data_IF_960007959548
#
_entry.id   IF_960007959548
#
_cell.length_a   1.000
_cell.length_b   1.000
_cell.length_c   1.000
_cell.angle_alpha   90.00
_cell.angle_beta   90.00
_cell.angle_gamma   90.00
#
_symmetry.space_group_name_H-M   'P 1'
#
loop_
_entity.id
_entity.type
_entity.pdbx_description
1 polymer ?
#
# COMPACT_ATOMS: atom_id res chain seq x y z
N UNK A 1 5.83 44.47 -32.71
CA UNK A 1 4.40 44.10 -33.19
C UNK A 1 4.29 45.19 -33.10
N UNK A 2 3.99 45.63 -34.37
CA UNK A 2 3.12 47.27 -34.81
C UNK A 2 1.40 46.60 -33.88
N UNK A 3 1.20 47.89 -33.26
CA UNK A 3 0.07 47.70 -32.91
C UNK A 3 -1.20 48.36 -33.96
N UNK A 4 -1.99 48.21 -34.57
CA UNK A 4 -2.60 48.34 -35.17
C UNK A 4 -3.37 49.82 -34.93
N UNK A 5 -3.71 50.67 -35.53
CA UNK A 5 -4.53 52.00 -35.23
C UNK A 5 -5.69 52.07 -34.43
N UNK A 6 -6.23 52.15 -33.03
CA UNK A 6 -7.06 51.85 -32.68
C UNK A 6 -8.42 52.63 -33.29
N UNK A 7 -9.47 51.80 -34.06
CA UNK A 7 -10.37 51.94 -34.47
C UNK A 7 -11.19 52.19 -32.90
N UNK A 8 -11.70 53.41 -32.66
CA UNK A 8 -12.76 53.81 -31.55
C UNK A 8 -14.60 53.38 -32.15
N UNK A 9 -14.64 52.92 -30.82
CA UNK A 9 -16.50 53.11 -31.59
C UNK A 9 -17.25 54.14 -31.35
N UNK A 10 -18.50 54.18 -32.55
CA UNK A 10 -19.42 55.53 -32.65
C UNK A 10 -20.18 55.32 -31.50
N UNK A 11 -20.46 56.79 -30.73
CA UNK A 11 -21.89 56.79 -29.96
C UNK A 11 -23.13 56.21 -30.56
N UNK A 12 -24.08 55.63 -30.34
CA UNK A 12 -25.10 55.14 -30.83
C UNK A 12 -25.94 56.72 -30.33
N UNK A 13 -25.78 57.51 -29.45
CA UNK A 13 -26.69 59.09 -29.40
C UNK A 13 -26.17 59.81 -30.49
N UNK A 14 -24.76 59.72 -30.40
CA UNK A 14 -23.93 61.08 -31.11
C UNK A 14 -23.00 60.20 -32.17
N UNK A 15 -23.42 59.55 -33.51
CA UNK A 15 -22.69 59.10 -34.79
C UNK A 15 -21.42 59.45 -35.15
N UNK A 16 -21.55 61.00 -34.62
CA UNK A 16 -20.33 61.52 -35.48
C UNK A 16 -19.04 61.43 -34.22
N UNK A 17 -19.47 61.06 -33.19
CA UNK A 17 -18.69 61.18 -31.94
C UNK A 17 -17.83 59.62 -31.24
N UNK A 18 -16.52 59.51 -31.11
CA UNK A 18 -16.10 58.36 -30.59
C UNK A 18 -16.31 58.59 -29.04
N UNK A 19 -16.63 56.88 -29.06
CA UNK A 19 -16.52 56.55 -27.37
C UNK A 19 -14.98 56.33 -26.92
N UNK A 20 -14.98 57.49 -25.97
CA UNK A 20 -13.54 57.90 -25.49
C UNK A 20 -13.06 57.69 -24.11
N UNK A 21 -14.42 57.97 -23.49
CA UNK A 21 -14.39 57.95 -22.05
C UNK A 21 -15.19 56.66 -21.29
N UNK A 22 -14.95 55.99 -20.20
CA UNK A 22 -15.78 54.84 -19.53
C UNK A 22 -15.78 55.73 -17.88
N UNK A 23 -17.15 55.54 -18.12
CA UNK A 23 -17.33 55.71 -16.02
C UNK A 23 -16.93 54.44 -15.11
N UNK A 24 -16.39 54.52 -14.11
CA UNK A 24 -15.85 53.72 -12.90
C UNK A 24 -16.26 53.59 -12.24
N UNK A 25 -17.41 54.06 -11.82
CA UNK A 25 -18.23 54.30 -10.74
C UNK A 25 -19.33 52.97 -10.97
N UNK A 26 -19.50 52.03 -10.03
CA UNK A 26 -19.61 50.55 -9.67
C UNK A 26 -20.83 50.45 -10.20
N UNK A 27 -21.83 51.33 -10.03
CA UNK A 27 -23.43 51.05 -10.45
C UNK A 27 -23.70 51.85 -11.64
N UNK A 28 -22.28 52.44 -12.09
CA UNK A 28 -22.42 53.33 -13.94
C UNK A 28 -22.34 52.29 -14.81
N UNK A 29 -20.50 52.19 -14.77
CA UNK A 29 -20.09 51.62 -15.66
C UNK A 29 -20.29 51.48 -17.84
N UNK A 30 -20.62 53.24 -17.70
CA UNK A 30 -21.29 53.51 -19.18
C UNK A 30 -20.35 54.02 -20.07
N UNK A 31 -20.03 53.57 -21.30
CA UNK A 31 -18.86 54.30 -22.17
C UNK A 31 -20.13 55.48 -22.53
N UNK A 32 -18.77 56.77 -22.67
CA UNK A 32 -19.18 57.60 -22.89
C UNK A 32 -18.05 58.51 -24.15
N UNK A 33 -18.66 59.47 -25.37
CA UNK A 33 -18.41 59.63 -26.30
C UNK A 33 -18.39 61.64 -25.47
N UNK A 34 -17.46 62.83 -25.79
CA UNK A 34 -17.21 63.79 -25.52
C UNK A 34 -18.30 64.50 -24.98
N UNK A 35 -19.93 63.97 -26.07
CA UNK A 35 -20.89 64.71 -25.81
C UNK A 35 -21.70 64.47 -24.75
N UNK A 36 -21.93 62.79 -24.34
CA UNK A 36 -22.50 62.09 -23.44
C UNK A 36 -21.74 62.57 -22.04
N UNK A 37 -20.84 62.79 -21.69
CA UNK A 37 -19.85 62.88 -20.64
C UNK A 37 -20.36 64.24 -20.14
N UNK A 38 -20.89 64.93 -20.55
CA UNK A 38 -21.65 66.65 -19.60
C UNK A 38 -22.80 66.39 -19.24
N UNK A 39 -23.60 65.66 -20.10
CA UNK A 39 -24.73 64.80 -19.25
C UNK A 39 -24.59 63.98 -18.04
N UNK A 40 -23.76 63.42 -18.08
CA UNK A 40 -23.55 62.14 -17.80
C UNK A 40 -22.93 62.28 -15.91
N UNK A 41 -21.94 63.49 -16.28
CA UNK A 41 -21.34 64.08 -14.97
C UNK A 41 -22.67 65.10 -13.99
N UNK A 42 -23.40 65.82 -15.21
CA UNK A 42 -24.74 66.31 -14.52
C UNK A 42 -25.97 65.28 -13.25
N UNK A 43 -26.00 64.14 -14.88
CA UNK A 43 -26.75 62.87 -13.59
C UNK A 43 -26.02 62.38 -12.47
N UNK A 44 -25.04 61.96 -12.31
CA UNK A 44 -24.17 61.56 -10.97
C UNK A 44 -24.16 62.66 -10.10
N UNK A 45 -24.55 63.96 -10.83
CA UNK A 45 -24.43 64.97 -9.38
C UNK A 45 -25.97 65.55 -8.95
N UNK A 46 -26.72 64.74 -9.37
CA UNK A 46 -28.18 64.76 -9.22
C UNK A 46 -28.64 63.88 -8.29
N UNK A 47 -27.88 62.87 -8.38
CA UNK A 47 -28.23 61.68 -7.54
C UNK A 47 -27.09 61.51 -6.93
N UNK A 48 -26.58 62.54 -6.39
CA UNK A 48 -25.90 62.80 -5.09
C UNK A 48 -24.53 61.66 -5.17
N UNK A 49 -23.81 61.03 -6.18
CA UNK A 49 -22.99 59.82 -6.70
C UNK A 49 -21.58 61.02 -7.38
N UNK A 50 -20.63 60.59 -7.29
CA UNK A 50 -19.72 61.10 -7.94
C UNK A 50 -18.91 59.91 -9.04
N UNK A 51 -19.18 60.72 -10.45
CA UNK A 51 -18.48 60.51 -11.71
C UNK A 51 -16.85 60.12 -11.64
N UNK A 52 -16.68 58.38 -11.83
CA UNK A 52 -15.44 58.32 -11.74
C UNK A 52 -15.18 58.07 -13.34
N UNK A 53 -14.42 59.13 -14.17
CA UNK A 53 -14.17 59.03 -15.36
C UNK A 53 -12.84 58.68 -15.74
N UNK A 54 -12.50 57.66 -16.85
CA UNK A 54 -11.43 57.52 -17.32
C UNK A 54 -10.87 57.20 -18.62
N UNK A 55 -10.07 57.35 -19.07
CA UNK A 55 -10.01 57.00 -20.99
C UNK A 55 -10.28 55.39 -21.27
N UNK A 56 -10.88 55.06 -22.19
CA UNK A 56 -11.32 53.63 -22.77
C UNK A 56 -10.10 53.07 -22.89
N UNK A 57 -8.83 53.27 -22.81
CA UNK A 57 -7.63 53.33 -23.32
C UNK A 57 -7.08 52.74 -22.08
N UNK A 58 -6.97 53.73 -21.07
CA UNK A 58 -6.72 53.42 -19.74
C UNK A 58 -7.70 52.21 -19.29
N UNK A 59 -8.31 52.12 -18.85
CA UNK A 59 -9.55 51.07 -18.19
C UNK A 59 -9.53 49.35 -19.18
N UNK A 60 -9.19 49.90 -21.02
CA UNK A 60 -8.78 48.72 -21.36
C UNK A 60 -7.53 47.98 -21.34
N UNK A 61 -6.03 48.87 -20.91
CA UNK A 61 -4.93 48.49 -19.97
C UNK A 61 -5.13 47.86 -18.87
N UNK A 62 -6.12 48.88 -17.67
CA UNK A 62 -6.39 48.05 -16.12
C UNK A 62 -6.92 46.93 -16.76
N UNK A 63 -8.21 46.76 -17.60
CA UNK A 63 -8.73 45.16 -17.87
C UNK A 63 -7.85 44.26 -18.21
N UNK A 64 -6.78 44.52 -18.92
CA UNK A 64 -5.57 43.62 -19.79
C UNK A 64 -4.79 42.74 -18.57
N UNK A 65 -4.18 44.18 -17.55
CA UNK A 65 -3.58 43.60 -16.53
C UNK A 65 -4.15 43.13 -15.32
N UNK A 66 -5.49 43.00 -15.58
CA UNK A 66 -6.07 42.23 -14.15
C UNK A 66 -6.49 41.02 -15.16
N UNK A 67 -6.71 40.82 -16.12
CA UNK A 67 -6.45 39.25 -16.64
C UNK A 67 -5.59 38.53 -17.08
N UNK A 68 -4.71 39.41 -17.30
CA UNK A 68 -3.55 38.65 -17.13
C UNK A 68 -2.36 38.24 -15.56
N UNK A 69 -3.05 39.01 -14.63
CA UNK A 69 -2.58 38.65 -13.28
C UNK A 69 -3.75 37.41 -12.93
N UNK A 70 -5.14 37.15 -13.18
CA UNK A 70 -5.70 36.26 -12.84
C UNK A 70 -5.45 34.80 -13.65
N UNK A 71 -5.15 35.08 -14.87
CA UNK A 71 -4.54 33.92 -15.72
C UNK A 71 -2.95 33.21 -15.07
N UNK A 72 -2.26 34.07 -14.97
CA UNK A 72 -0.99 33.88 -13.76
C UNK A 72 -1.30 33.42 -12.86
N UNK A 73 -2.34 33.63 -11.90
CA UNK A 73 -2.88 33.10 -10.58
C UNK A 73 -2.93 31.78 -11.24
N UNK A 74 -3.93 31.39 -12.08
CA UNK A 74 -4.16 30.04 -12.45
C UNK A 74 -3.64 29.48 -12.85
N UNK A 75 -2.38 29.66 -13.55
CA UNK A 75 -1.63 29.34 -14.43
C UNK A 75 -0.17 28.44 -13.48
N UNK A 76 -0.70 29.16 -11.93
CA UNK A 76 0.07 28.68 -10.92
C UNK A 76 -0.82 27.55 -9.99
N UNK A 77 -1.89 27.71 -9.84
CA UNK A 77 -2.85 26.87 -9.08
C UNK A 77 -2.72 24.91 -9.99
N UNK A 78 -2.87 25.51 -11.67
CA UNK A 78 -2.50 24.59 -12.44
C UNK A 78 -1.31 23.93 -12.39
N UNK A 79 -0.57 24.45 -12.35
CA UNK A 79 1.13 23.79 -11.85
C UNK A 79 0.99 22.89 -10.78
N UNK A 80 0.24 23.70 -9.61
CA UNK A 80 0.47 22.56 -8.16
C UNK A 80 -0.77 21.73 -8.70
N UNK A 81 -1.71 21.89 -9.36
CA UNK A 81 -2.19 20.79 -9.23
C UNK A 81 -1.86 19.50 -10.35
N UNK A 82 -1.04 19.95 -11.49
CA UNK A 82 -0.36 19.15 -12.10
C UNK A 82 0.94 17.97 -11.56
N UNK A 83 1.25 19.01 -10.21
CA UNK A 83 2.29 17.84 -9.16
C UNK A 83 1.75 16.91 -8.42
N UNK A 84 0.15 17.31 -8.36
CA UNK A 84 -0.41 16.45 -7.70
C UNK A 84 -1.27 14.73 -8.75
N UNK A 85 -1.72 15.54 -9.54
CA UNK A 85 -2.38 14.87 -10.75
C UNK A 85 -1.45 13.86 -11.69
N UNK A 86 -0.50 14.11 -11.43
CA UNK A 86 0.73 13.29 -12.30
C UNK A 86 0.65 11.73 -10.93
N UNK A 87 -0.28 11.28 -11.25
CA UNK A 87 -0.47 9.80 -10.16
C UNK A 87 0.05 9.74 -9.48
N UNK A 88 -0.32 9.57 -7.78
CA UNK A 88 0.22 8.96 -7.14
C UNK A 88 1.85 8.44 -7.00
N UNK A 89 2.99 9.49 -6.19
CA UNK A 89 4.27 9.00 -6.97
C UNK A 89 4.47 7.85 -7.01
N UNK A 90 5.07 7.06 -7.52
CA UNK A 90 4.99 6.09 -8.26
C UNK A 90 6.16 5.29 -7.00
N UNK A 91 7.08 6.55 -6.20
CA UNK A 91 8.24 6.37 -5.43
C UNK A 91 6.99 5.80 -3.78
N UNK A 92 6.62 6.71 -3.66
CA UNK A 92 5.48 6.19 -2.40
C UNK A 92 5.19 4.98 -2.43
N UNK A 93 3.81 4.75 -3.70
CA UNK A 93 3.62 3.51 -3.91
C UNK A 93 4.50 2.40 -4.30
N UNK A 94 5.73 2.20 -4.37
CA UNK A 94 6.76 1.44 -4.14
C UNK A 94 7.21 1.36 -3.12
N UNK A 95 7.52 2.54 -2.12
CA UNK A 95 7.69 2.47 -0.63
C UNK A 95 6.78 1.53 -0.16
N UNK A 96 5.56 1.56 0.22
CA UNK A 96 4.72 1.32 0.33
C UNK A 96 4.91 -0.22 0.44
N UNK A 97 4.73 -0.69 -1.20
CA UNK A 97 5.17 -1.88 -1.07
C UNK A 97 6.10 -3.01 -0.91
N UNK A 98 7.47 -2.00 -1.12
CA UNK A 98 8.11 -2.61 -0.20
C UNK A 98 8.31 -2.72 1.08
N UNK A 99 7.87 -1.75 2.03
CA UNK A 99 7.04 -2.33 3.65
C UNK A 99 6.42 -3.05 3.41
N UNK A 100 5.43 -3.49 3.01
CA UNK A 100 4.38 -4.39 2.92
C UNK A 100 5.53 -5.70 2.54
N UNK A 101 6.32 -6.31 1.69
CA UNK A 101 7.16 -6.97 1.38
C UNK A 101 8.02 -7.32 2.59
N UNK A 102 8.69 -6.37 3.21
CA UNK A 102 9.45 -6.33 4.71
C UNK A 102 8.86 -7.12 5.27
N UNK A 103 7.36 -6.64 5.92
CA UNK A 103 6.55 -7.00 6.69
C UNK A 103 6.43 -8.66 6.70
N UNK A 104 6.09 -9.36 5.23
CA UNK A 104 5.30 -10.25 4.41
C UNK A 104 7.24 -11.53 4.71
N UNK A 105 8.36 -10.38 4.37
CA UNK A 105 9.56 -11.69 4.69
C UNK A 105 9.45 -11.73 6.39
N UNK A 106 9.66 -11.19 6.60
CA UNK A 106 9.99 -11.00 8.24
C UNK A 106 9.11 -12.07 9.23
N UNK A 107 7.65 -11.81 8.86
CA UNK A 107 6.82 -13.08 9.48
C UNK A 107 6.82 -14.12 8.66
N UNK A 108 7.47 -14.32 7.37
CA UNK A 108 7.90 -16.09 6.82
C UNK A 108 8.99 -16.33 7.91
N UNK A 109 9.77 -15.75 8.13
CA UNK A 109 10.81 -16.09 8.89
C UNK A 109 10.68 -15.90 10.40
N UNK A 110 9.75 -15.25 10.96
CA UNK A 110 9.17 -16.06 12.11
C UNK A 110 8.71 -17.14 12.51
N UNK A 111 7.95 -17.43 11.61
CA UNK A 111 6.77 -18.84 11.55
C UNK A 111 7.83 -20.14 11.31
N UNK A 112 9.03 -19.98 10.21
CA UNK A 112 9.72 -21.04 9.60
C UNK A 112 10.74 -21.11 11.00
N UNK A 113 11.65 -19.65 11.70
CA UNK A 113 11.84 -20.12 12.94
C UNK A 113 12.06 -21.00 13.74
N UNK A 114 10.23 -20.51 14.59
CA UNK A 114 9.71 -21.35 15.49
C UNK A 114 9.18 -22.55 14.98
N UNK A 115 9.22 -22.94 14.00
CA UNK A 115 8.46 -24.25 13.43
C UNK A 115 10.29 -25.23 13.83
N UNK A 116 11.34 -24.34 12.78
CA UNK A 116 12.92 -25.25 13.31
C UNK A 116 12.70 -25.52 14.90
N UNK A 117 12.27 -24.91 15.59
CA UNK A 117 12.24 -25.00 17.35
C UNK A 117 11.48 -25.87 17.57
N UNK A 118 10.47 -25.72 17.01
CA UNK A 118 9.81 -27.06 17.31
C UNK A 118 10.31 -28.43 16.95
N UNK A 119 10.81 -28.69 15.47
CA UNK A 119 11.57 -29.66 15.25
C UNK A 119 12.64 -29.94 15.97
N UNK A 120 13.69 -29.29 16.21
CA UNK A 120 14.54 -29.25 17.24
C UNK A 120 13.76 -29.94 18.99
N UNK A 121 12.93 -28.70 19.35
CA UNK A 121 12.31 -29.88 20.58
C UNK A 121 12.15 -31.46 20.45
N UNK A 122 11.57 -31.20 19.33
CA UNK A 122 11.09 -32.95 18.91
C UNK A 122 12.45 -33.84 19.25
N UNK A 123 13.40 -33.23 18.24
CA UNK A 123 14.54 -33.99 18.06
C UNK A 123 14.77 -33.89 19.90
N UNK A 124 15.24 -33.38 20.31
CA UNK A 124 15.35 -33.61 21.96
C UNK A 124 14.97 -34.66 22.38
N UNK A 125 13.40 -34.06 22.45
CA UNK A 125 12.92 -35.72 22.80
C UNK A 125 12.84 -37.09 22.85
N UNK A 126 13.01 -37.16 21.36
CA UNK A 126 13.14 -38.35 20.39
C UNK A 126 14.69 -38.95 21.44
N UNK A 127 15.56 -38.09 21.16
CA UNK A 127 17.43 -37.99 21.62
C UNK A 127 17.10 -38.90 23.15
N UNK A 128 16.50 -37.81 24.07
CA UNK A 128 16.12 -38.18 25.37
C UNK A 128 15.20 -39.34 25.47
N UNK A 129 14.33 -40.17 24.95
CA UNK A 129 13.37 -41.04 25.18
C UNK A 129 14.34 -42.24 24.31
N UNK A 130 15.43 -42.13 23.50
CA UNK A 130 16.38 -43.04 22.99
C UNK A 130 17.35 -43.43 23.86
N UNK A 131 18.04 -42.41 24.94
CA UNK A 131 18.91 -42.43 25.53
C UNK A 131 18.51 -42.93 27.11
N UNK A 132 16.90 -42.78 27.23
CA UNK A 132 16.52 -43.44 28.62
C UNK A 132 16.52 -45.06 28.66
N UNK A 133 16.73 -45.55 27.26
CA UNK A 133 16.29 -46.60 27.66
C UNK A 133 17.11 -47.35 26.39
N UNK A 134 18.63 -47.51 26.37
CA UNK A 134 20.02 -47.86 25.69
C UNK A 134 20.10 -49.33 25.83
N UNK A 135 19.46 -50.43 25.30
CA UNK A 135 19.59 -52.09 25.42
C UNK A 135 18.44 -52.56 25.85
N UNK A 136 17.55 -52.21 26.70
CA UNK A 136 16.44 -53.21 27.44
C UNK A 136 15.71 -53.55 26.36
N UNK A 137 14.99 -53.06 25.77
CA UNK A 137 14.88 -53.52 24.46
C UNK A 137 15.16 -55.03 23.58
N UNK A 138 16.58 -54.76 23.60
CA UNK A 138 17.42 -55.68 22.84
C UNK A 138 18.00 -57.21 24.04
N UNK A 139 18.13 -56.22 25.19
CA UNK A 139 18.18 -57.48 26.37
C UNK A 139 16.97 -58.31 26.56
N UNK A 140 15.52 -57.75 27.07
CA UNK A 140 14.78 -58.15 26.71
C UNK A 140 14.31 -59.23 25.77
N UNK A 141 14.64 -58.70 24.32
CA UNK A 141 14.51 -59.87 23.15
C UNK A 141 15.45 -60.85 23.31
N UNK A 142 16.95 -60.67 23.59
CA UNK A 142 17.56 -61.87 24.38
C UNK A 142 17.50 -62.83 25.17
N UNK A 143 16.59 -62.42 26.22
CA UNK A 143 16.19 -62.92 27.25
C UNK A 143 14.89 -64.19 26.60
N UNK A 144 13.68 -63.57 26.53
CA UNK A 144 13.27 -64.44 25.53
C UNK A 144 13.23 -64.90 24.47
N UNK A 145 14.52 -64.65 23.58
CA UNK A 145 15.02 -65.75 22.66
C UNK A 145 15.87 -66.94 23.23
N UNK A 146 16.68 -66.46 24.10
CA UNK A 146 16.97 -68.11 25.25
C UNK A 146 15.71 -68.57 25.60
N UNK A 147 14.95 -68.22 26.17
CA UNK A 147 13.68 -69.19 26.64
C UNK A 147 13.25 -69.73 25.54
N UNK A 148 12.43 -69.17 24.53
CA UNK A 148 11.86 -69.84 23.49
C UNK A 148 13.07 -70.81 22.95
N UNK A 149 14.09 -70.84 22.77
CA UNK A 149 15.25 -71.82 22.72
C UNK A 149 14.93 -73.01 23.49
N UNK A 150 14.94 -72.61 24.69
CA UNK A 150 15.25 -73.80 25.80
C UNK A 150 13.56 -74.73 25.21
N UNK A 151 12.33 -74.21 25.52
CA UNK A 151 11.24 -74.58 25.17
C UNK A 151 11.46 -75.51 23.75
N UNK A 152 11.56 -74.96 22.86
CA UNK A 152 12.21 -75.84 21.84
C UNK A 152 12.58 -76.70 21.56
N UNK A 153 13.87 -77.12 22.69
CA UNK A 153 14.99 -78.15 23.27
C UNK A 153 14.13 -79.02 23.79
N UNK A 154 13.36 -78.98 25.19
CA UNK A 154 12.37 -79.33 25.72
C UNK A 154 11.73 -79.99 24.60
N UNK A 155 10.60 -79.28 24.04
CA UNK A 155 9.74 -79.77 23.01
C UNK A 155 10.34 -81.29 22.54
N UNK A 156 11.63 -80.72 21.41
CA UNK A 156 12.40 -81.77 20.97
C UNK A 156 12.51 -83.01 21.49
N UNK A 157 12.91 -82.65 22.56
CA UNK A 157 13.17 -84.02 23.50
C UNK A 157 12.14 -84.95 23.66
N UNK A 158 10.82 -83.99 24.26
CA UNK A 158 9.55 -84.64 24.75
C UNK A 158 8.94 -85.66 22.69
N UNK A 159 9.62 -84.95 21.68
CA UNK A 159 9.27 -86.06 20.62
C UNK A 159 9.87 -86.84 20.21
N UNK A 160 11.03 -87.00 21.34
CA UNK A 160 11.95 -88.49 20.87
C UNK A 160 11.36 -89.60 21.10
N UNK A 161 11.42 -91.01 20.21
CA UNK A 161 11.20 -92.08 20.93
C UNK A 161 11.84 -92.45 22.46
N UNK A 162 12.66 -92.01 23.05
CA UNK A 162 13.15 -91.96 24.59
C UNK A 162 12.84 -90.96 25.12
N UNK A 163 11.59 -90.29 25.31
CA UNK A 163 11.04 -89.23 25.73
C UNK A 163 11.11 -89.02 27.57
N UNK A 164 11.53 -89.88 28.27
CA UNK A 164 11.52 -90.30 29.70
C UNK A 164 12.32 -89.15 30.39
N UNK A 165 13.41 -88.73 29.93
CA UNK A 165 14.29 -87.80 30.19
C UNK A 165 13.78 -86.33 29.84
N UNK A 166 12.92 -86.05 28.65
CA UNK A 166 12.26 -85.05 28.56
C UNK A 166 11.11 -85.04 29.58
N UNK A 167 10.70 -85.96 29.76
CA UNK A 167 9.65 -85.61 30.47
C UNK A 167 10.10 -84.83 32.22
N UNK A 168 11.09 -85.82 32.48
CA UNK A 168 12.00 -86.13 34.06
C UNK A 168 12.54 -84.21 34.03
N UNK A 169 12.94 -83.43 32.73
CA UNK A 169 13.34 -82.42 32.90
C UNK A 169 12.39 -80.92 32.62
N UNK A 170 11.45 -81.26 32.31
CA UNK A 170 9.89 -80.69 31.91
C UNK A 170 9.10 -80.41 33.53
N UNK A 171 8.94 -81.84 34.73
CA UNK A 171 8.63 -81.79 35.64
C UNK A 171 9.52 -81.21 36.66
N UNK A 172 10.39 -81.17 36.69
CA UNK A 172 11.99 -80.56 37.54
C UNK A 172 12.16 -79.22 37.85
N UNK A 173 11.23 -78.50 37.23
CA UNK A 173 11.29 -77.14 36.89
C UNK A 173 10.68 -76.16 37.93
N UNK A 174 11.51 -75.40 38.66
CA UNK A 174 11.05 -74.06 39.06
C UNK A 174 11.10 -72.64 38.40
N UNK A 175 10.65 -73.32 36.59
CA UNK A 175 10.98 -72.32 35.85
C UNK A 175 9.85 -71.60 35.60
N UNK A 176 8.71 -71.93 36.52
CA UNK A 176 7.14 -70.97 36.85
C UNK A 176 7.68 -69.29 37.48
N UNK A 177 8.18 -69.86 38.21
CA UNK A 177 8.90 -68.17 38.69
C UNK A 177 9.52 -67.16 37.81
N UNK A 178 10.42 -67.50 36.88
CA UNK A 178 11.48 -67.40 35.65
C UNK A 178 10.07 -66.60 34.52
N UNK A 179 8.82 -67.49 34.61
CA UNK A 179 8.11 -67.15 33.59
C UNK A 179 7.29 -66.19 33.73
N UNK A 180 6.76 -65.85 34.93
CA UNK A 180 5.97 -64.45 35.27
C UNK A 180 7.05 -63.38 36.02
N UNK A 181 8.24 -64.04 36.36
CA UNK A 181 8.85 -62.87 36.58
C UNK A 181 9.28 -61.98 34.89
N UNK A 182 9.86 -62.52 34.00
CA UNK A 182 9.80 -61.98 32.47
C UNK A 182 8.56 -61.47 32.16
N UNK A 183 7.65 -62.05 32.38
CA UNK A 183 6.12 -61.60 31.64
C UNK A 183 6.06 -60.14 32.64
N UNK A 184 6.34 -60.09 34.05
CA UNK A 184 6.05 -58.85 34.31
C UNK A 184 7.44 -57.05 34.36
N UNK A 185 8.26 -58.24 33.76
CA UNK A 185 9.91 -57.48 33.07
C UNK A 185 9.18 -57.00 31.40
N UNK A 186 8.61 -57.21 30.90
CA UNK A 186 7.94 -57.49 29.82
C UNK A 186 7.10 -56.35 29.95
N UNK A 187 5.75 -56.67 30.61
CA UNK A 187 4.32 -55.41 30.71
C UNK A 187 5.45 -54.13 31.34
N UNK A 188 6.25 -54.41 32.27
CA UNK A 188 6.76 -53.23 32.68
C UNK A 188 7.58 -52.22 31.58
N UNK A 189 8.56 -53.03 30.71
CA UNK A 189 9.15 -52.23 29.67
C UNK A 189 8.10 -51.47 28.68
N UNK A 190 6.99 -52.32 28.17
CA UNK A 190 5.89 -51.67 27.45
C UNK A 190 4.91 -50.23 27.94
N UNK A 191 4.80 -50.68 29.44
CA UNK A 191 4.07 -49.83 29.95
C UNK A 191 5.13 -48.14 30.23
N UNK A 192 6.43 -48.53 30.29
CA UNK A 192 7.50 -47.57 30.17
C UNK A 192 7.35 -46.59 28.46
N UNK A 193 7.55 -47.53 27.68
CA UNK A 193 7.40 -47.58 26.53
C UNK A 193 6.33 -46.36 26.29
N UNK A 194 5.17 -46.80 26.39
CA UNK A 194 3.69 -46.09 26.07
C UNK A 194 3.38 -45.00 27.08
N UNK A 195 3.88 -44.51 27.94
CA UNK A 195 4.27 -43.65 29.30
C UNK A 195 4.86 -42.83 28.61
N UNK A 196 6.35 -42.68 27.65
CA UNK A 196 7.29 -42.03 27.35
C UNK A 196 6.81 -41.58 25.67
N UNK A 197 5.92 -42.14 25.01
CA UNK A 197 5.22 -41.73 23.81
C UNK A 197 4.62 -40.29 23.66
N UNK A 198 4.80 -39.47 22.94
CA UNK A 198 4.43 -38.04 22.92
C UNK A 198 3.87 -37.86 21.44
N UNK A 199 2.85 -37.09 21.10
CA UNK A 199 2.49 -36.53 19.86
C UNK A 199 2.39 -34.81 20.18
N UNK A 200 2.36 -34.70 18.68
CA UNK A 200 2.09 -33.29 18.53
C UNK A 200 0.97 -32.78 18.37
N UNK A 201 0.55 -31.95 19.37
CA UNK A 201 -0.92 -31.37 19.14
C UNK A 201 -1.34 -30.36 18.71
N UNK A 202 -2.05 -30.31 16.80
CA UNK A 202 -2.23 -28.58 16.63
C UNK A 202 -3.80 -28.20 16.98
N UNK A 203 -3.87 -26.98 17.59
CA UNK A 203 -4.59 -26.22 17.95
C UNK A 203 -4.99 -25.34 16.75
N UNK A 204 -5.68 -25.87 15.77
CA UNK A 204 -6.18 -24.88 14.80
C UNK A 204 -7.05 -23.64 14.98
N UNK A 205 -7.67 -23.84 15.49
CA UNK A 205 -8.30 -22.51 16.21
C UNK A 205 -7.60 -21.59 16.90
N UNK A 206 -6.11 -22.05 17.39
CA UNK A 206 -5.30 -20.63 18.12
C UNK A 206 -4.67 -20.45 16.74
N UNK A 207 -4.38 -21.14 15.58
CA UNK A 207 -3.34 -20.75 14.73
C UNK A 207 -4.08 -19.62 13.69
N UNK A 208 -5.69 -19.52 13.89
CA UNK A 208 -6.13 -18.52 13.23
C UNK A 208 -6.45 -17.32 13.84
N UNK A 209 -6.03 -17.12 15.43
CA UNK A 209 -6.17 -16.04 16.12
C UNK A 209 -4.38 -15.19 15.58
N UNK A 210 -3.47 -16.09 14.82
CA UNK A 210 -2.70 -15.42 14.13
C UNK A 210 -2.60 -14.58 13.49
N UNK A 211 -3.58 -14.26 12.74
CA UNK A 211 -3.92 -13.73 11.86
C UNK A 211 -4.52 -12.33 12.16
N UNK A 212 -5.16 -12.52 13.50
CA UNK A 212 -5.72 -11.37 14.44
C UNK A 212 -4.87 -10.63 15.23
N UNK A 213 -3.84 -11.03 15.31
CA UNK A 213 -3.16 -10.45 16.18
C UNK A 213 -1.86 -9.89 15.29
N UNK A 214 -1.71 -10.06 13.90
CA UNK A 214 -1.24 -9.19 12.54
C UNK A 214 -1.97 -7.83 12.74
N UNK A 215 -3.29 -8.01 12.68
CA UNK A 215 -3.77 -6.72 12.64
C UNK A 215 -3.67 -5.48 13.26
N UNK A 216 -2.67 -6.01 15.01
CA UNK A 216 -2.39 -4.87 15.94
C UNK A 216 -1.10 -4.68 15.44
N UNK A 217 -0.36 -5.42 14.44
CA UNK A 217 0.64 -4.85 14.47
C UNK A 217 1.27 -3.74 13.36
N UNK A 218 0.18 -4.19 12.09
CA UNK A 218 0.24 -3.29 10.90
C UNK A 218 -1.28 -2.62 10.32
N UNK A 219 -1.09 -1.47 10.46
CA UNK A 219 -1.97 -1.13 9.93
C UNK A 219 -1.76 0.34 8.88
N UNK A 220 -2.49 0.61 7.93
CA UNK A 220 -2.83 1.42 6.76
C UNK A 220 -3.35 2.71 7.25
N UNK A 221 -2.72 3.63 7.80
CA UNK A 221 -3.04 5.18 8.13
C UNK A 221 -2.77 6.11 6.49
N UNK A 222 -4.22 7.03 6.65
CA UNK A 222 -3.74 7.73 5.08
C UNK A 222 -2.63 8.73 5.54
N UNK A 223 -2.14 9.01 4.51
CA UNK A 223 -0.85 9.80 4.99
C UNK A 223 -1.24 11.14 4.79
N UNK A 224 -0.71 12.43 5.82
CA UNK A 224 -1.02 13.90 5.55
C UNK A 224 -0.18 14.42 5.14
N UNK A 225 -0.97 15.02 3.94
CA UNK A 225 -0.01 15.82 2.77
C UNK A 225 0.07 17.20 2.83
N UNK A 226 -0.52 17.86 3.99
CA UNK A 226 -1.06 19.08 4.10
C UNK A 226 0.07 19.65 4.09
N UNK A 227 1.33 19.01 4.66
CA UNK A 227 2.66 20.13 5.02
C UNK A 227 3.48 20.38 3.36
N UNK A 228 3.28 18.91 2.81
CA UNK A 228 4.05 18.69 1.33
C UNK A 228 3.24 19.91 0.52
N UNK A 229 1.78 19.86 0.51
CA UNK A 229 1.49 20.67 -0.29
C UNK A 229 1.29 22.20 -0.08
N UNK A 230 1.66 23.23 1.44
CA UNK A 230 2.08 24.01 1.68
C UNK A 230 3.47 24.66 0.80
N UNK A 231 4.51 23.28 1.02
CA UNK A 231 5.95 23.79 1.05
C UNK A 231 5.93 23.99 -0.46
N UNK A 232 5.17 23.01 -1.40
CA UNK A 232 5.48 22.85 -2.91
C UNK A 232 4.68 24.17 -3.33
N UNK A 233 3.24 25.01 -2.62
CA UNK A 233 2.62 25.84 -3.04
C UNK A 233 3.46 27.22 -2.69
N UNK A 234 4.08 27.35 -1.72
CA UNK A 234 5.14 27.99 -1.22
C UNK A 234 6.43 28.38 -3.18
N UNK A 235 7.09 26.78 -3.01
CA UNK A 235 8.05 27.38 -3.96
C UNK A 235 7.39 27.37 -5.45
N UNK A 236 6.26 27.14 -5.84
CA UNK A 236 5.85 27.33 -6.93
C UNK A 236 5.43 29.18 -6.70
N UNK A 237 5.06 29.49 -6.05
CA UNK A 237 4.54 30.92 -6.05
C UNK A 237 6.05 31.55 -5.68
N UNK A 238 7.02 31.29 -5.19
CA UNK A 238 8.36 32.21 -4.96
C UNK A 238 8.96 32.08 -6.40
N UNK A 239 8.98 31.34 -7.04
CA UNK A 239 9.73 31.02 -8.10
C UNK A 239 8.75 31.88 -9.51
N UNK A 240 7.55 31.79 -9.00
CA UNK A 240 6.56 32.75 -9.82
C UNK A 240 6.76 34.55 -10.07
N UNK A 241 7.59 34.51 -8.71
CA UNK A 241 8.04 36.04 -8.67
C UNK A 241 9.24 36.85 -9.87
N UNK A 242 9.01 36.49 -11.33
CA UNK A 242 9.75 37.29 -12.15
C UNK A 242 10.07 38.74 -11.27
N UNK A 243 10.95 39.08 -11.78
CA UNK A 243 11.96 40.10 -11.04
C UNK A 243 10.95 41.33 -11.67
N UNK A 244 10.23 42.25 -11.08
CA UNK A 244 9.66 43.29 -11.23
C UNK A 244 10.42 44.24 -11.94
N UNK A 245 10.54 44.18 -13.39
CA UNK A 245 10.76 45.23 -14.22
C UNK A 245 11.13 46.36 -13.33
N UNK A 246 12.71 46.95 -13.24
CA UNK A 246 12.51 48.47 -12.76
C UNK A 246 11.64 49.52 -13.01
N UNK A 247 10.72 50.09 -12.08
CA UNK A 247 9.74 51.31 -12.62
C UNK A 247 9.83 52.36 -13.28
N UNK A 248 10.49 52.39 -14.55
CA UNK A 248 10.70 53.69 -14.97
C UNK A 248 9.61 54.91 -14.59
N UNK A 249 10.34 55.57 -13.61
CA UNK A 249 10.09 56.43 -13.26
C UNK A 249 10.11 57.24 -14.67
N UNK A 250 8.72 57.79 -14.72
CA UNK A 250 8.25 58.69 -16.13
C UNK A 250 8.86 59.91 -15.84
N UNK A 251 10.20 60.14 -16.20
CA UNK A 251 10.98 61.64 -15.90
C UNK A 251 10.54 61.95 -17.17
N UNK A 252 9.44 63.20 -17.77
CA UNK A 252 8.81 64.19 -18.37
C UNK A 252 10.40 64.39 -19.18
N UNK A 253 11.06 64.23 -20.11
CA UNK A 253 11.82 65.18 -21.09
C UNK A 253 11.80 64.75 -22.20
N UNK A 254 11.95 65.68 -23.51
CA UNK A 254 12.01 65.61 -24.76
C UNK A 254 13.61 65.43 -25.08
N UNK A 255 13.76 64.08 -25.96
CA UNK A 255 14.22 64.21 -27.77
C UNK A 255 14.99 62.95 -27.78
N UNK A 256 14.37 62.72 -29.20
CA UNK A 256 14.91 61.80 -30.18
C UNK A 256 15.85 61.32 -30.09
N UNK A 257 16.09 59.92 -30.19
CA UNK A 257 17.27 59.46 -30.90
C UNK A 257 16.96 57.77 -31.27
N UNK A 258 17.27 57.47 -32.63
CA UNK A 258 16.76 56.04 -32.89
C UNK A 258 17.83 55.24 -32.79
N UNK A 259 18.49 54.21 -32.11
CA UNK A 259 19.01 52.93 -32.52
C UNK A 259 18.18 51.71 -32.59
N UNK A 260 17.86 50.92 -33.50
CA UNK A 260 18.13 49.76 -33.60
C UNK A 260 18.45 48.48 -33.55
N UNK A 261 17.85 47.87 -32.19
CA UNK A 261 18.51 46.33 -31.73
C UNK A 261 17.74 45.32 -32.32
N UNK A 262 18.31 43.95 -32.44
CA UNK A 262 17.99 43.06 -33.51
C UNK A 262 16.98 41.74 -32.29
N UNK A 263 16.04 41.75 -32.34
CA UNK A 263 15.60 40.78 -31.73
C UNK A 263 15.40 39.37 -31.87
N UNK A 264 16.24 38.15 -31.56
CA UNK A 264 16.11 36.66 -31.37
C UNK A 264 14.56 36.31 -31.22
N UNK A 265 14.48 35.42 -32.01
CA UNK A 265 13.22 34.63 -32.18
C UNK A 265 12.77 33.93 -31.03
N UNK A 266 11.77 34.04 -30.27
CA UNK A 266 11.32 33.32 -29.17
C UNK A 266 10.16 32.13 -29.95
N UNK A 267 10.63 30.63 -29.89
CA UNK A 267 10.16 29.72 -30.46
C UNK A 267 8.08 29.63 -29.80
N UNK A 268 7.34 29.61 -30.93
CA UNK A 268 5.76 29.35 -30.51
C UNK A 268 5.92 27.92 -30.04
N UNK A 269 5.45 27.63 -29.03
CA UNK A 269 4.86 26.50 -28.13
C UNK A 269 3.51 26.16 -28.32
N UNK A 270 3.08 25.00 -29.69
CA UNK A 270 1.85 24.49 -30.26
C UNK A 270 1.47 23.65 -28.82
N UNK A 271 0.02 24.31 -28.92
CA UNK A 271 -0.34 22.99 -27.66
C UNK A 271 -0.86 22.04 -28.40
N UNK A 272 -0.96 20.76 -27.62
CA UNK A 272 -1.00 19.33 -27.91
C UNK A 272 -2.31 18.73 -27.41
N UNK A 273 -3.05 19.59 -27.41
CA UNK A 273 -4.64 19.02 -27.21
C UNK A 273 -5.95 19.05 -28.09
N UNK A 274 -5.17 19.75 -28.95
CA UNK A 274 -6.79 19.65 -30.19
C UNK A 274 -7.09 18.95 -30.94
N UNK A 275 -6.53 17.45 -30.64
CA UNK A 275 -7.42 16.16 -31.17
C UNK A 275 -7.25 15.01 -29.87
N UNK A 276 -8.60 14.74 -30.23
CA UNK A 276 -8.88 13.47 -29.92
C UNK A 276 -9.39 12.92 -28.55
N UNK A 277 -10.96 13.27 -27.91
CA UNK A 277 -11.61 12.85 -26.88
C UNK A 277 -12.91 12.00 -27.62
N UNK A 278 -12.71 11.43 -28.38
CA UNK A 278 -13.65 10.67 -28.86
C UNK A 278 -13.82 8.52 -27.71
N UNK A 279 -14.99 8.79 -27.51
CA UNK A 279 -15.51 6.93 -27.34
C UNK A 279 -15.30 6.65 -26.30
N UNK A 280 -15.66 6.59 -25.26
CA UNK A 280 -16.44 5.01 -24.58
C UNK A 280 -15.90 3.84 -24.19
N UNK A 281 -15.93 3.06 -23.10
CA UNK A 281 -16.34 2.14 -22.31
C UNK A 281 -15.14 1.17 -21.63
N UNK A 282 -15.37 1.16 -20.78
CA UNK A 282 -14.78 -0.01 -19.83
C UNK A 282 -15.93 -0.68 -18.49
N UNK A 283 -16.52 -2.03 -18.89
CA UNK A 283 -17.43 -2.46 -17.72
C UNK A 283 -16.55 -4.05 -17.95
N UNK A 284 -17.12 -4.29 -17.04
CA UNK A 284 -16.95 -6.11 -16.59
C UNK A 284 -15.18 -5.87 -16.05
N UNK A 285 -15.46 -7.25 -15.00
CA UNK A 285 -15.81 -7.67 -13.62
C UNK A 285 -14.74 -8.74 -13.48
N UNK A 286 -14.36 -8.96 -12.03
CA UNK A 286 -13.37 -9.10 -11.19
C UNK A 286 -14.04 -10.52 -10.37
N UNK A 287 -14.79 -11.56 -10.29
CA UNK A 287 -15.37 -12.89 -9.91
C UNK A 287 -13.91 -13.96 -9.53
N UNK A 288 -13.17 -13.37 -8.56
CA UNK A 288 -12.56 -14.47 -7.63
C UNK A 288 -12.97 -15.27 -6.65
N UNK A 289 -13.69 -16.38 -7.01
CA UNK A 289 -14.04 -17.12 -6.28
C UNK A 289 -13.24 -18.57 -5.70
N UNK A 290 -12.43 -18.35 -4.63
CA UNK A 290 -11.86 -20.34 -3.65
C UNK A 290 -12.97 -21.17 -3.67
N UNK A 291 -12.62 -22.16 -4.32
CA UNK A 291 -12.98 -23.33 -4.08
C UNK A 291 -11.97 -24.05 -3.02
N UNK A 292 -12.08 -24.43 -1.96
CA UNK A 292 -11.88 -25.63 -1.35
C UNK A 292 -12.72 -26.38 -1.16
N UNK A 293 -12.65 -27.92 -1.15
CA UNK A 293 -13.48 -28.77 -1.04
C UNK A 293 -12.95 -29.97 -1.51
N UNK A 294 -12.44 -30.66 0.33
CA UNK A 294 -11.66 -32.15 -0.06
C UNK A 294 -12.31 -32.85 1.09
N UNK A 295 -13.12 -33.41 1.00
CA UNK A 295 -14.04 -34.25 1.97
C UNK A 295 -13.68 -35.50 1.91
N UNK A 296 -12.19 -36.03 2.65
CA UNK A 296 -11.83 -37.52 2.52
C UNK A 296 -11.11 -37.79 3.55
N UNK A 297 -10.72 -37.02 4.63
CA UNK A 297 -9.76 -37.10 5.79
C UNK A 297 -10.61 -37.58 7.12
N UNK A 298 -12.13 -37.08 6.63
CA UNK A 298 -12.82 -36.85 7.98
C UNK A 298 -12.49 -38.38 8.57
N UNK A 299 -12.95 -39.64 7.72
CA UNK A 299 -13.50 -41.09 8.24
C UNK A 299 -12.02 -42.11 8.86
N UNK A 300 -11.24 -41.30 9.44
CA UNK A 300 -9.85 -41.88 9.71
C UNK A 300 -9.77 -41.93 11.20
N UNK A 301 -10.42 -41.14 12.07
CA UNK A 301 -10.60 -40.62 13.08
C UNK A 301 -11.40 -41.07 14.33
N UNK A 302 -12.46 -41.42 13.35
CA UNK A 302 -13.68 -42.18 14.49
C UNK A 302 -13.47 -43.89 14.83
N UNK A 303 -12.32 -44.55 14.85
CA UNK A 303 -12.46 -45.86 14.98
C UNK A 303 -11.29 -46.56 16.08
N UNK A 304 -10.66 -45.01 16.62
CA UNK A 304 -9.94 -45.75 17.31
C UNK A 304 -10.07 -45.22 19.31
N UNK A 305 -11.45 -44.65 19.34
CA UNK A 305 -12.20 -44.03 20.93
C UNK A 305 -13.26 -44.75 20.73
N UNK A 306 -13.24 -46.39 20.65
CA UNK A 306 -14.39 -47.20 21.02
C UNK A 306 -14.34 -48.73 21.62
#
# INVERSE_FOLDING_TARGET
MSVAPSQFEKCYKHPSNDIVLFCMSLECRQPLCKDCCKLHVQQHNQNGTQAQLDTVDNVRQQLLNNVHEMKTKFEEERAILHHFNVGESPELMKQIQNKLQKVKSTLMAAVNQYCVQLEEQVKQKIHLQKQSHPGEKKDLHHKLNQIILSLDQKEKMLLQPKYIRGCLMVMSDEQHHDFEQLTLEVDDALKMYLSNAFDVFVHEEKLQKISQAFTEYVDIYQANLNEELEFLSKKIRDNSQVPQMPKQKIVSNQKIAQQTIPIKETKQFHSIYDEKFSGSNFANQSQFKWSYGDKKQEQYYQNIYQ
#
